data_IF_478199176154
#
_entry.id   IF_478199176154
#
_cell.length_a   1.000
_cell.length_b   1.000
_cell.length_c   1.000
_cell.angle_alpha   90.00
_cell.angle_beta   90.00
_cell.angle_gamma   90.00
#
_symmetry.space_group_name_H-M   'P 1'
#
loop_
_entity.id
_entity.type
_entity.pdbx_description
1 polymer ?
#
# COMPACT_ATOMS: atom_id res chain seq x y z
N UNK A 1 11.87 -0.17 7.78
CA UNK A 1 12.38 0.95 8.52
C UNK A 1 13.22 1.70 7.79
N UNK A 2 14.51 1.07 7.93
CA UNK A 2 15.55 1.46 7.20
C UNK A 2 15.25 1.59 5.45
N UNK A 3 14.94 0.81 4.60
CA UNK A 3 14.36 1.10 3.34
C UNK A 3 13.55 2.43 3.37
N UNK A 4 12.35 2.44 4.30
CA UNK A 4 11.21 3.39 4.24
C UNK A 4 12.26 5.06 4.49
N UNK A 5 13.16 4.65 5.20
CA UNK A 5 13.88 6.25 5.18
C UNK A 5 14.78 6.36 4.53
N UNK A 6 15.58 5.85 3.42
CA UNK A 6 16.31 5.99 2.17
C UNK A 6 15.65 5.65 1.29
N UNK A 7 14.58 5.32 1.00
CA UNK A 7 13.64 6.21 -0.23
C UNK A 7 12.45 7.46 0.45
N UNK A 8 12.73 8.05 1.33
CA UNK A 8 12.08 9.01 2.11
C UNK A 8 13.09 10.50 1.40
N UNK A 9 14.48 10.02 1.82
CA UNK A 9 15.93 11.02 1.36
C UNK A 9 15.91 11.15 0.12
N UNK A 10 15.65 9.96 -0.80
CA UNK A 10 15.86 10.13 -2.39
C UNK A 10 14.92 11.02 -2.85
N UNK A 11 13.70 10.73 -2.31
CA UNK A 11 12.43 11.45 -2.88
C UNK A 11 12.88 12.80 -2.52
N UNK A 12 12.87 13.01 -1.41
CA UNK A 12 13.41 14.54 -1.29
C UNK A 12 14.20 14.86 -1.84
N UNK A 13 15.20 14.39 -1.85
CA UNK A 13 16.51 15.05 -2.37
C UNK A 13 16.09 15.17 -4.21
N UNK A 14 15.02 14.35 -5.14
CA UNK A 14 15.01 14.79 -6.36
C UNK A 14 13.70 15.82 -6.42
N UNK A 15 12.70 15.72 -5.23
CA UNK A 15 12.18 17.04 -4.96
C UNK A 15 12.70 18.43 -5.21
N UNK A 16 13.66 18.22 -4.48
CA UNK A 16 14.91 19.67 -4.49
C UNK A 16 15.53 19.66 -6.35
N UNK A 17 15.02 19.13 -6.87
CA UNK A 17 16.19 18.69 -7.84
C UNK A 17 17.30 18.41 -8.13
N UNK A 18 18.19 17.84 -7.05
CA UNK A 18 19.81 17.75 -6.82
C UNK A 18 20.02 16.78 -7.77
N UNK A 19 18.76 15.72 -7.88
CA UNK A 19 18.97 14.53 -8.26
C UNK A 19 18.28 14.80 -9.96
N UNK A 20 18.77 14.36 -11.39
CA UNK A 20 18.42 14.24 -12.38
C UNK A 20 17.44 12.76 -12.92
N UNK A 21 18.04 12.17 -12.07
CA UNK A 21 17.30 10.75 -12.15
C UNK A 21 15.85 10.21 -12.34
N UNK A 22 15.44 9.32 -13.53
CA UNK A 22 13.99 9.00 -13.44
C UNK A 22 13.36 8.44 -11.99
N UNK A 23 12.28 9.12 -11.99
CA UNK A 23 11.48 9.12 -10.91
C UNK A 23 11.19 7.32 -10.51
N UNK A 24 10.66 6.59 -11.59
CA UNK A 24 10.89 5.01 -11.65
C UNK A 24 11.89 4.38 -10.70
N UNK A 25 13.71 5.42 -10.76
CA UNK A 25 14.36 4.72 -10.19
C UNK A 25 14.47 4.68 -8.63
N UNK A 26 14.15 6.27 -8.43
CA UNK A 26 14.00 6.42 -6.50
C UNK A 26 12.81 5.92 -5.86
N UNK A 27 11.72 5.42 -6.95
CA UNK A 27 11.10 4.27 -6.23
C UNK A 27 11.19 2.40 -6.08
N UNK A 28 12.02 2.30 -6.70
CA UNK A 28 12.88 1.09 -6.90
C UNK A 28 12.72 0.28 -5.61
N UNK A 29 13.69 0.69 -4.68
CA UNK A 29 13.22 0.29 -3.07
C UNK A 29 12.20 -0.28 -2.77
N UNK A 30 11.36 0.49 -2.31
CA UNK A 30 9.78 0.53 -2.21
C UNK A 30 9.13 -0.55 -3.34
N UNK A 31 9.22 -1.31 -4.26
CA UNK A 31 8.73 -1.92 -5.31
C UNK A 31 9.68 -3.33 -4.62
N UNK A 32 10.33 -3.30 -4.71
CA UNK A 32 11.27 -4.40 -3.71
C UNK A 32 10.46 -4.87 -2.73
N UNK A 33 10.34 -4.39 -1.86
CA UNK A 33 9.62 -4.15 -0.70
C UNK A 33 8.38 -5.32 -0.93
N UNK A 34 7.10 -3.99 -1.64
CA UNK A 34 5.80 -4.55 -1.54
C UNK A 34 6.11 -5.57 -2.70
N UNK A 35 6.33 -6.12 -3.93
CA UNK A 35 6.97 -7.18 -4.09
C UNK A 35 7.48 -8.46 -3.67
N UNK A 36 8.04 -8.29 -2.52
CA UNK A 36 8.44 -9.25 -1.59
C UNK A 36 6.79 -9.52 -0.81
N UNK A 37 6.39 -8.90 -0.53
CA UNK A 37 5.17 -9.30 0.22
C UNK A 37 3.78 -9.86 -0.41
N UNK A 38 4.06 -9.56 -1.87
CA UNK A 38 2.87 -10.26 -2.80
C UNK A 38 3.33 -11.72 -2.94
N UNK A 39 4.73 -11.69 -3.04
CA UNK A 39 5.60 -13.02 -3.12
C UNK A 39 5.20 -14.07 -2.01
N UNK A 40 4.90 -13.25 -0.90
CA UNK A 40 4.63 -13.84 0.32
C UNK A 40 3.08 -14.79 0.85
N UNK A 41 2.73 -13.60 -0.05
CA UNK A 41 1.29 -14.07 -0.06
C UNK A 41 0.42 -14.62 -0.94
N UNK A 42 1.47 -14.61 -2.56
CA UNK A 42 1.44 -16.06 -3.63
C UNK A 42 1.64 -17.16 -2.61
N UNK A 43 2.34 -17.48 -2.10
CA UNK A 43 3.11 -18.47 -1.51
C UNK A 43 2.08 -18.90 -0.22
N UNK A 44 2.14 -18.42 0.55
CA UNK A 44 0.61 -18.16 1.51
C UNK A 44 -0.66 -18.73 0.86
N UNK A 45 -1.33 -18.30 0.15
CA UNK A 45 -2.12 -18.83 -0.70
C UNK A 45 -2.07 -20.34 -1.28
N UNK A 46 -0.79 -20.35 -2.27
CA UNK A 46 -0.74 -21.69 -2.43
C UNK A 46 -0.42 -23.20 -1.38
N UNK A 47 -0.05 -22.66 -0.74
CA UNK A 47 0.21 -23.50 0.77
C UNK A 47 -1.36 -23.91 1.44
N UNK A 48 -1.70 -22.69 1.25
CA UNK A 48 -3.39 -22.86 1.75
C UNK A 48 -4.32 -23.93 0.79
N UNK A 49 -4.50 -24.19 -0.56
CA UNK A 49 -4.63 -24.74 -1.63
C UNK A 49 -4.41 -25.99 -1.52
N UNK A 50 -2.83 -26.35 -1.73
CA UNK A 50 -2.58 -27.79 -0.74
C UNK A 50 -2.91 -28.34 -0.01
N UNK A 51 -3.19 -27.49 1.48
CA UNK A 51 -3.32 -28.05 2.77
C UNK A 51 -4.69 -28.27 2.77
N UNK A 52 -6.21 -28.82 2.66
CA UNK A 52 -7.05 -28.91 2.64
C UNK A 52 -7.29 -29.08 4.53
N UNK A 53 -6.47 -29.44 5.29
CA UNK A 53 -6.80 -29.68 6.71
C UNK A 53 -6.80 -29.03 7.73
N UNK A 54 -6.58 -27.43 7.40
CA UNK A 54 -6.74 -26.63 7.95
C UNK A 54 -7.91 -25.65 7.69
N UNK A 55 -9.16 -26.14 6.99
CA UNK A 55 -9.88 -25.27 6.75
C UNK A 55 -11.21 -26.11 7.54
N UNK A 56 -10.48 -26.74 8.82
CA UNK A 56 -12.10 -27.31 9.59
C UNK A 56 -12.19 -26.48 10.63
N UNK A 57 -10.41 -26.02 11.19
CA UNK A 57 -10.85 -25.40 12.71
C UNK A 57 -11.32 -23.84 12.89
N UNK A 58 -11.57 -23.81 11.97
CA UNK A 58 -12.56 -22.29 11.89
C UNK A 58 -11.53 -20.88 11.91
N UNK A 59 -10.55 -21.02 12.80
CA UNK A 59 -9.94 -19.84 13.29
C UNK A 59 -8.64 -19.10 11.95
N UNK A 60 -8.15 -20.90 11.19
CA UNK A 60 -7.38 -20.57 10.16
C UNK A 60 -8.45 -19.36 9.13
N UNK A 61 -9.33 -19.66 8.56
CA UNK A 61 -10.00 -19.14 7.86
C UNK A 61 -10.30 -17.51 8.24
N UNK A 62 -10.04 -16.88 9.30
CA UNK A 62 -9.88 -15.49 10.23
C UNK A 62 -8.49 -15.23 9.78
N UNK A 63 -7.07 -15.74 9.86
CA UNK A 63 -6.00 -15.81 9.64
C UNK A 63 -6.10 -15.24 8.33
N UNK A 64 -6.19 -16.10 6.94
CA UNK A 64 -6.25 -16.37 5.44
C UNK A 64 -7.02 -14.87 4.86
N UNK A 65 -8.44 -14.48 5.56
CA UNK A 65 -8.99 -13.60 5.11
C UNK A 65 -8.21 -11.84 5.58
N UNK A 66 -7.96 -11.95 6.62
CA UNK A 66 -6.82 -10.60 7.10
C UNK A 66 -5.63 -10.83 5.95
N UNK A 67 -5.02 -12.14 6.00
CA UNK A 67 -3.96 -12.04 4.80
C UNK A 67 -4.25 -11.74 3.50
N UNK A 68 -5.18 -11.75 2.79
CA UNK A 68 -6.13 -11.53 1.64
C UNK A 68 -6.31 -9.93 1.60
N UNK A 69 -6.88 -9.28 2.97
CA UNK A 69 -7.05 -8.33 2.88
C UNK A 69 -6.05 -7.16 3.33
N UNK A 70 -4.68 -7.41 3.75
CA UNK A 70 -3.56 -6.86 3.74
C UNK A 70 -3.00 -7.11 2.71
N UNK A 71 -3.15 -7.94 1.33
CA UNK A 71 -2.06 -7.83 0.19
C UNK A 71 -2.83 -7.15 -0.70
N UNK A 72 -4.18 -6.82 -0.20
CA UNK A 72 -5.03 -5.74 -1.47
C UNK A 72 -5.18 -4.11 -1.08
N UNK A 73 -5.03 -4.08 0.37
CA UNK A 73 -4.17 -3.02 0.32
C UNK A 73 -3.06 -2.59 0.14
N UNK A 74 -2.09 -3.68 0.16
CA UNK A 74 -0.68 -3.58 -0.41
C UNK A 74 -0.77 -3.33 -2.29
N UNK A 75 -1.44 -4.10 -2.71
CA UNK A 75 -1.61 -3.68 -3.77
C UNK A 75 -2.06 -2.68 -4.33
N UNK A 76 -3.28 -1.87 -3.56
CA UNK A 76 -3.70 -0.65 -4.17
C UNK A 76 -2.39 0.13 -3.65
N UNK A 77 -1.95 0.22 -2.89
CA UNK A 77 -1.21 1.29 -2.38
C UNK A 77 -0.01 1.13 -3.65
N UNK A 78 0.76 0.02 -4.23
CA UNK A 78 1.34 -0.20 -5.40
C UNK A 78 0.82 0.73 -6.53
N UNK A 79 -0.49 0.53 -6.72
CA UNK A 79 -0.67 0.83 -7.81
C UNK A 79 -1.10 2.85 -7.72
N UNK A 80 -0.54 3.25 -6.87
CA UNK A 80 -0.91 4.62 -5.92
C UNK A 80 0.08 5.04 -6.43
N UNK A 81 1.68 4.38 -6.01
CA UNK A 81 2.75 4.68 -6.50
C UNK A 81 3.38 4.65 -7.75
N UNK A 82 2.50 3.75 -8.73
CA UNK A 82 2.77 3.80 -9.96
C UNK A 82 2.02 5.10 -10.50
N UNK A 83 0.93 5.28 -10.23
CA UNK A 83 0.25 6.39 -10.96
C UNK A 83 1.31 7.85 -10.47
N UNK A 84 1.41 7.87 -9.49
CA UNK A 84 2.41 8.73 -8.52
C UNK A 84 3.52 9.12 -10.10
N UNK A 85 4.39 7.75 -9.81
CA UNK A 85 5.20 7.98 -10.92
C UNK A 85 5.25 8.58 -12.05
N UNK A 86 4.16 7.87 -12.44
CA UNK A 86 3.64 8.35 -14.19
C UNK A 86 3.36 9.95 -14.13
N UNK A 87 2.74 10.29 -13.16
CA UNK A 87 2.12 11.74 -13.13
C UNK A 87 3.50 12.85 -12.85
N UNK A 88 4.46 12.35 -12.00
CA UNK A 88 5.84 13.26 -11.86
C UNK A 88 7.05 13.20 -13.08
N UNK A 89 6.52 11.97 -13.95
CA UNK A 89 7.52 12.12 -15.08
C UNK A 89 6.95 12.47 -16.21
N UNK A 90 5.32 11.98 -16.89
CA UNK A 90 4.63 12.84 -17.55
C UNK A 90 3.89 13.61 -17.65
N UNK A 91 3.91 13.90 -16.57
CA UNK A 91 2.81 15.64 -15.97
C UNK A 91 1.49 15.53 -16.71
N UNK A 92 1.17 14.31 -17.47
CA UNK A 92 0.24 14.16 -18.36
C UNK A 92 -1.29 14.27 -17.40
N UNK A 93 -1.32 13.41 -16.45
CA UNK A 93 -2.43 12.88 -15.48
C UNK A 93 -3.41 13.67 -14.43
N UNK A 94 -4.46 14.08 -14.32
CA UNK A 94 -5.37 14.82 -13.24
C UNK A 94 -5.11 14.54 -11.94
N UNK A 95 -4.55 15.27 -10.74
CA UNK A 95 -4.11 14.75 -9.88
C UNK A 95 -5.51 13.80 -9.04
N UNK A 96 -6.52 14.12 -9.72
CA UNK A 96 -7.91 13.23 -9.52
C UNK A 96 -7.75 12.10 -9.55
N UNK A 97 -7.22 11.15 -10.33
CA UNK A 97 -6.89 9.69 -10.78
C UNK A 97 -6.10 9.58 -9.77
N UNK A 98 -4.89 10.01 -9.47
CA UNK A 98 -3.83 9.66 -8.21
C UNK A 98 -4.66 9.24 -6.97
N UNK A 99 -5.61 10.00 -6.49
CA UNK A 99 -6.69 10.02 -4.76
C UNK A 99 -7.31 9.13 -5.10
N UNK A 100 -7.88 8.31 -6.54
CA UNK A 100 -8.92 7.22 -6.33
C UNK A 100 -8.51 5.77 -5.68
N UNK A 101 -7.29 5.15 -6.08
CA UNK A 101 -7.33 3.92 -5.09
C UNK A 101 -6.55 4.79 -3.82
N UNK A 102 -6.08 5.49 -3.41
CA UNK A 102 -6.40 6.20 -1.82
C UNK A 102 -7.72 6.21 -1.09
N UNK A 103 -8.66 6.67 -2.05
CA UNK A 103 -9.94 6.90 -1.40
C UNK A 103 -10.83 5.69 -1.31
N UNK A 104 -10.44 4.72 -2.21
CA UNK A 104 -10.96 3.17 -2.13
C UNK A 104 -10.17 2.31 -0.56
N UNK A 105 -8.67 3.15 -0.56
CA UNK A 105 -8.40 2.23 0.70
C UNK A 105 -9.12 2.23 2.12
N UNK A 106 -9.32 3.79 1.74
CA UNK A 106 -9.74 4.51 3.16
C UNK A 106 -11.27 4.07 3.96
N UNK A 107 -12.13 3.97 2.35
CA UNK A 107 -13.12 3.52 2.53
C UNK A 107 -13.32 1.86 2.89
N UNK A 108 -12.21 1.14 2.48
CA UNK A 108 -11.88 -0.41 2.94
C UNK A 108 -11.43 -0.45 3.52
N UNK A 109 -10.96 0.20 4.69
CA UNK A 109 -10.32 0.15 6.07
C UNK A 109 -11.32 0.70 7.10
N UNK A 110 -12.59 1.35 6.67
CA UNK A 110 -13.48 2.05 7.68
C UNK A 110 -14.52 0.34 7.96
N UNK A 111 -14.61 -0.20 6.80
CA UNK A 111 -15.20 -1.52 7.06
C UNK A 111 -14.41 -2.67 7.42
N UNK A 112 -13.54 -2.69 7.14
CA UNK A 112 -12.72 -3.71 7.89
C UNK A 112 -12.36 -3.23 9.60
N UNK A 113 -11.98 -1.95 9.76
CA UNK A 113 -12.08 -1.28 11.14
C UNK A 113 -13.61 -1.56 12.12
N UNK A 114 -14.55 -1.83 11.26
CA UNK A 114 -15.82 -1.74 11.83
C UNK A 114 -15.63 -3.53 12.31
N UNK A 115 -15.62 -4.54 11.13
CA UNK A 115 -15.50 -5.68 11.30
C UNK A 115 -14.58 -6.46 12.32
N UNK A 116 -13.08 -5.72 12.63
CA UNK A 116 -12.11 -5.92 13.54
C UNK A 116 -12.61 -5.71 14.79
N UNK A 117 -13.19 -4.30 15.16
CA UNK A 117 -13.68 -4.29 16.55
C UNK A 117 -14.70 -5.27 16.92
N UNK A 118 -15.84 -5.53 16.02
CA UNK A 118 -16.54 -6.34 16.00
C UNK A 118 -15.72 -8.30 16.95
N UNK A 119 -14.45 -8.57 16.23
CA UNK A 119 -13.46 -9.73 16.40
C UNK A 119 -12.48 -9.49 16.98
N UNK A 120 -12.77 -8.22 18.05
CA UNK A 120 -11.64 -8.14 19.04
C UNK A 120 -10.15 -8.22 18.51
N UNK A 121 -9.99 -8.09 17.07
CA UNK A 121 -8.55 -8.19 16.06
C UNK A 121 -8.00 -6.72 16.25
N UNK A 122 -6.35 -6.79 17.17
CA UNK A 122 -5.96 -5.41 16.61
C UNK A 122 -5.36 -5.69 15.28
N UNK A 123 -6.03 -4.63 13.92
CA UNK A 123 -5.59 -4.47 13.22
C UNK A 123 -4.86 -3.10 12.62
N UNK A 124 -4.13 -2.94 11.85
CA UNK A 124 -3.29 -1.97 11.11
C UNK A 124 -3.78 -0.88 10.67
N UNK A 125 -4.38 -0.25 12.04
CA UNK A 125 -4.99 1.29 11.82
C UNK A 125 -3.91 2.36 11.87
N UNK A 126 -2.51 1.62 11.89
CA UNK A 126 -0.87 2.68 11.58
C UNK A 126 -1.13 2.71 10.46
N UNK A 127 -1.50 2.06 9.59
CA UNK A 127 -1.00 1.93 7.99
C UNK A 127 -2.39 3.29 7.64
N UNK A 128 -3.55 3.08 8.06
CA UNK A 128 -4.73 3.72 7.69
C UNK A 128 -4.45 5.53 8.35
N UNK A 129 -3.95 5.19 9.35
CA UNK A 129 -3.33 6.74 9.68
C UNK A 129 -2.10 7.43 8.95
N UNK A 130 -1.66 6.68 8.46
CA UNK A 130 -0.37 6.92 6.84
C UNK A 130 -1.17 7.50 6.30
N UNK A 131 -1.29 6.84 5.48
CA UNK A 131 -2.18 7.04 4.06
C UNK A 131 -3.10 8.28 4.12
N UNK A 132 -3.64 8.24 5.33
CA UNK A 132 -4.98 9.37 5.60
C UNK A 132 -4.24 11.15 5.25
N UNK A 133 -3.01 10.80 6.47
CA UNK A 133 -2.02 12.04 6.29
C UNK A 133 -1.73 12.01 5.15
N UNK A 134 -0.91 11.89 4.57
CA UNK A 134 -0.34 11.31 3.01
C UNK A 134 -1.01 12.18 2.22
N UNK A 135 -2.23 11.39 1.95
CA UNK A 135 -3.51 12.65 1.05
C UNK A 135 -3.22 13.71 1.74
N UNK A 136 -3.59 14.10 2.68
CA UNK A 136 -3.73 15.19 2.77
C UNK A 136 -2.31 15.86 2.41
N UNK A 137 -0.99 15.64 2.58
CA UNK A 137 -0.23 16.06 2.40
C UNK A 137 0.06 16.28 0.64
N UNK A 138 -0.27 15.60 -0.05
CA UNK A 138 -0.31 15.42 -1.60
C UNK A 138 -1.34 16.33 -2.01
N UNK A 139 -2.83 16.84 -1.21
CA UNK A 139 -3.66 17.55 -1.49
C UNK A 139 -3.36 19.04 -1.49
N UNK A 140 -3.04 19.02 -0.65
CA UNK A 140 -1.69 20.32 -0.40
C UNK A 140 -0.31 20.59 -1.40
N UNK A 141 0.23 19.96 -1.60
CA UNK A 141 0.69 19.79 -2.78
C UNK A 141 -0.20 20.25 -4.22
N UNK A 142 -1.70 19.22 -4.40
CA UNK A 142 -2.13 19.73 -5.87
C UNK A 142 -2.71 21.28 -5.69
N UNK A 143 -2.93 22.01 -4.65
CA UNK A 143 -3.64 23.11 -4.40
C UNK A 143 -2.48 23.94 -4.72
N UNK A 144 -1.56 24.24 -4.57
CA UNK A 144 -0.27 24.53 -5.53
C UNK A 144 0.43 24.89 -6.73
#
# INVERSE_FOLDING_TARGET
>A
MLLYSFFTILFCLRLDGIITWSYWAVFLPLWIWKSMVIAGACVGSYVWWRHPQYRIEGEGYIHYKAMLISVVLQVLLLMFEVLVCDKLENNRHWWILIFVPLLLISLISIVVCIWSVKHDRSFELELFCSVNILQFIFLAFAVR
#
